data_IF_161341673361
#
_entry.id   IF_161341673361
#
_cell.length_a   1.000
_cell.length_b   1.000
_cell.length_c   1.000
_cell.angle_alpha   90.00
_cell.angle_beta   90.00
_cell.angle_gamma   90.00
#
_symmetry.space_group_name_H-M   'P 1'
#
loop_
_entity.id
_entity.type
_entity.pdbx_description
1 polymer ?
#
# COMPACT_ATOMS: atom_id res chain seq x y z
N UNK A 1 -9.85 13.79 -22.48
CA UNK A 1 -9.59 12.27 -21.57
C UNK A 1 -8.95 12.34 -20.44
N UNK A 2 -9.02 13.24 -19.07
CA UNK A 2 -7.98 13.26 -18.15
C UNK A 2 -7.27 11.64 -17.49
N UNK A 3 -6.96 10.92 -18.53
CA UNK A 3 -6.64 9.86 -17.80
C UNK A 3 -5.86 9.48 -16.85
N UNK A 4 -6.65 9.78 -15.49
CA UNK A 4 -6.18 9.75 -14.38
C UNK A 4 -5.57 8.53 -13.42
N UNK A 5 -4.25 8.33 -13.68
CA UNK A 5 -3.36 7.82 -13.75
C UNK A 5 -3.92 7.32 -12.00
N UNK A 6 -4.11 5.74 -12.19
CA UNK A 6 -3.84 5.41 -10.43
C UNK A 6 -2.60 4.98 -10.22
N UNK A 7 -2.23 5.22 -9.49
CA UNK A 7 -0.76 4.77 -8.48
C UNK A 7 -0.97 4.05 -7.45
N UNK A 8 0.00 2.96 -7.86
CA UNK A 8 0.59 2.48 -6.24
C UNK A 8 1.79 3.01 -5.50
N UNK A 9 2.07 2.49 -4.26
CA UNK A 9 2.83 2.98 -3.66
C UNK A 9 3.89 2.88 -4.22
N UNK A 10 4.35 2.02 -4.26
CA UNK A 10 5.81 1.86 -5.03
C UNK A 10 6.20 2.77 -6.47
N UNK A 11 4.91 3.12 -7.45
CA UNK A 11 5.13 3.96 -8.55
C UNK A 11 5.09 5.63 -7.66
N UNK A 12 4.62 5.96 -6.76
CA UNK A 12 4.32 6.82 -6.16
C UNK A 12 5.37 7.17 -5.20
N UNK A 13 6.43 6.21 -4.16
CA UNK A 13 7.37 6.75 -3.76
C UNK A 13 8.21 6.43 -4.24
N UNK A 14 8.42 5.88 -5.49
CA UNK A 14 10.01 5.35 -5.95
C UNK A 14 10.80 4.49 -5.32
N UNK A 15 10.14 3.81 -4.95
CA UNK A 15 10.81 2.59 -3.16
C UNK A 15 11.52 1.29 -4.41
N UNK A 16 11.22 0.95 -5.19
CA UNK A 16 12.49 -0.01 -5.83
C UNK A 16 12.09 -1.35 -4.88
N UNK A 17 11.15 -1.58 -4.16
CA UNK A 17 11.05 -2.71 -3.31
C UNK A 17 9.55 -3.59 -4.07
N UNK A 18 8.96 -3.28 -4.99
CA UNK A 18 8.17 -3.95 -5.63
C UNK A 18 8.72 -4.92 -6.57
N UNK A 19 8.18 -5.99 -6.99
CA UNK A 19 8.27 -7.23 -7.31
C UNK A 19 9.49 -6.61 -8.78
N UNK A 20 10.72 -7.40 -8.88
CA UNK A 20 11.58 -6.95 -9.93
C UNK A 20 12.45 -6.01 -9.73
N UNK A 21 11.86 -4.55 -8.46
CA UNK A 21 12.51 -3.76 -8.17
C UNK A 21 13.93 -3.91 -7.72
N UNK A 22 14.81 -2.69 -8.07
CA UNK A 22 15.87 -2.16 -8.26
C UNK A 22 16.77 -2.68 -6.34
N UNK A 23 16.04 -2.20 -5.19
CA UNK A 23 16.23 -2.38 -4.43
C UNK A 23 15.62 -4.01 -3.97
N UNK A 24 15.21 -5.03 -4.35
CA UNK A 24 14.83 -6.45 -4.27
C UNK A 24 15.84 -6.89 -3.69
N UNK A 25 17.25 -6.90 -4.18
CA UNK A 25 18.41 -7.89 -3.88
C UNK A 25 18.74 -7.65 -2.44
N UNK A 26 18.66 -6.19 -2.38
CA UNK A 26 19.40 -6.03 -0.88
C UNK A 26 18.22 -5.59 0.25
N UNK A 27 17.03 -5.20 0.06
CA UNK A 27 16.09 -5.05 0.76
C UNK A 27 14.85 -6.23 1.02
N UNK A 28 14.78 -6.90 0.35
CA UNK A 28 13.71 -7.66 -0.05
C UNK A 28 12.13 -7.00 -0.99
N UNK A 29 11.61 -8.28 -1.46
CA UNK A 29 10.54 -7.49 -1.44
C UNK A 29 9.62 -7.36 -0.89
N UNK A 30 8.40 -6.03 -1.38
CA UNK A 30 7.54 -5.25 -0.28
C UNK A 30 6.69 -6.10 0.03
N UNK A 31 5.76 -6.35 0.87
CA UNK A 31 4.97 -6.82 1.05
C UNK A 31 3.23 -6.57 0.03
N UNK A 32 3.50 -5.16 -0.23
CA UNK A 32 2.48 -4.84 -0.58
C UNK A 32 2.24 -4.84 -1.92
N UNK A 33 3.35 -4.98 -2.63
CA UNK A 33 3.32 -5.27 -4.21
C UNK A 33 3.05 -6.76 -4.41
N UNK A 34 3.21 -8.22 -3.17
CA UNK A 34 2.92 -9.35 -3.63
C UNK A 34 1.70 -9.62 -2.79
N UNK A 35 1.04 -8.64 -2.32
CA UNK A 35 -0.12 -8.95 -1.56
C UNK A 35 -1.39 -9.29 -2.33
N UNK A 36 -1.73 -10.26 -2.75
CA UNK A 36 -2.68 -10.57 -3.71
C UNK A 36 -4.04 -10.36 -3.94
N UNK A 37 -4.60 -10.54 -2.07
CA UNK A 37 -5.99 -10.40 -1.83
C UNK A 37 -5.70 -9.18 -1.75
N UNK A 38 -5.86 -8.09 -1.37
CA UNK A 38 -6.13 -6.52 -1.37
C UNK A 38 -6.07 -6.35 -3.09
N UNK A 39 -6.10 -7.07 -4.38
CA UNK A 39 -6.00 -7.02 -5.69
C UNK A 39 -6.99 -6.22 -5.85
N UNK A 40 -7.38 -5.38 -6.69
CA UNK A 40 -8.29 -4.08 -6.83
C UNK A 40 -8.89 -3.20 -5.70
N UNK A 41 -8.45 -3.39 -4.32
CA UNK A 41 -9.06 -2.56 -3.29
C UNK A 41 -8.56 -1.11 -3.89
N UNK A 42 -9.25 -0.02 -3.79
CA UNK A 42 -8.93 1.19 -3.22
C UNK A 42 -8.35 1.26 -5.71
N UNK A 43 -8.64 0.82 -6.22
CA UNK A 43 -8.49 0.42 -7.70
C UNK A 43 -6.72 0.18 -7.83
N UNK A 44 -5.81 -0.39 -6.81
CA UNK A 44 -4.41 -0.50 -6.89
C UNK A 44 -4.27 -2.48 -7.24
N UNK A 45 -3.27 -2.11 -7.42
CA UNK A 45 -2.83 -3.35 -7.98
C UNK A 45 -2.01 -4.12 -6.63
N UNK A 46 -2.82 -5.30 -6.45
CA UNK A 46 -2.05 -6.57 -5.19
C UNK A 46 -2.48 -5.24 -3.73
N UNK A 47 -1.52 -4.93 -3.11
CA UNK A 47 -1.61 -4.61 -2.08
C UNK A 47 -1.37 -3.16 -2.04
N UNK A 48 -1.20 -2.60 -3.40
CA UNK A 48 -0.27 -1.14 -3.59
C UNK A 48 -1.07 0.13 -3.60
N UNK A 49 -2.55 -0.07 -3.41
CA UNK A 49 -3.60 1.25 -2.48
C UNK A 49 -4.08 0.62 -1.42
N UNK A 50 -3.20 -0.23 -0.55
CA UNK A 50 -3.72 -1.19 0.38
C UNK A 50 -2.88 -1.06 1.40
N UNK A 51 -1.45 -0.28 0.96
CA UNK A 51 -0.28 -0.39 1.99
C UNK A 51 -0.38 -0.25 3.31
N UNK A 52 -1.17 0.99 3.71
CA UNK A 52 -0.85 1.56 5.20
C UNK A 52 -1.69 0.53 6.03
N UNK A 53 -2.69 -0.54 5.33
CA UNK A 53 -3.32 -1.53 5.94
C UNK A 53 -2.41 -2.95 5.92
N UNK A 54 -1.14 -3.17 5.15
CA UNK A 54 -0.47 -3.79 5.40
C UNK A 54 0.96 -4.35 6.13
N UNK A 55 1.12 -5.29 7.00
CA UNK A 55 1.90 -5.54 7.98
C UNK A 55 3.13 -5.75 7.27
N UNK A 56 4.62 -4.90 7.83
CA UNK A 56 5.82 -5.32 7.38
C UNK A 56 6.38 -4.58 5.71
N UNK A 57 5.56 -3.55 5.41
CA UNK A 57 6.18 -2.76 4.37
C UNK A 57 6.89 -1.54 4.87
N UNK A 58 8.03 -1.09 3.99
CA UNK A 58 8.98 -0.31 4.27
C UNK A 58 8.61 1.15 3.88
N UNK A 59 8.21 1.39 4.80
CA UNK A 59 7.76 3.08 4.46
C UNK A 59 9.09 3.89 5.43
N UNK A 60 9.64 4.97 4.68
CA UNK A 60 10.84 5.93 5.09
C UNK A 60 11.81 5.54 5.81
N UNK A 61 12.13 4.67 5.02
CA UNK A 61 13.36 3.94 5.73
C UNK A 61 13.36 2.63 6.62
N UNK A 62 12.26 2.22 6.92
CA UNK A 62 12.53 1.18 7.73
C UNK A 62 11.25 0.23 7.48
N UNK A 63 11.01 -1.03 7.97
CA UNK A 63 10.45 -2.26 8.20
C UNK A 63 9.37 -1.46 8.86
N UNK A 64 7.97 -1.14 8.74
CA UNK A 64 6.63 -0.72 9.69
C UNK A 64 5.84 -1.93 10.22
N UNK A 65 5.92 -1.71 11.41
CA UNK A 65 5.80 -3.22 12.24
C UNK A 65 4.30 -3.27 12.16
N UNK A 66 3.31 -3.51 13.33
CA UNK A 66 2.34 -3.34 12.80
C UNK A 66 0.95 -2.60 12.63
N UNK A 67 -0.39 -3.02 12.66
CA UNK A 67 -1.07 -2.00 12.46
C UNK A 67 -1.13 -1.12 13.09
N UNK A 68 -0.64 -1.23 14.32
CA UNK A 68 -1.13 0.15 15.25
C UNK A 68 0.00 1.13 15.05
N UNK A 69 1.18 0.36 14.66
CA UNK A 69 2.66 1.25 14.41
C UNK A 69 2.14 2.31 13.31
N UNK A 70 1.58 1.89 12.26
CA UNK A 70 1.49 2.00 10.60
C UNK A 70 0.15 3.11 10.58
N UNK A 71 -0.63 3.20 11.68
CA UNK A 71 -2.05 4.13 12.12
C UNK A 71 -1.29 5.76 12.20
N UNK A 72 -0.47 5.44 13.40
CA UNK A 72 0.65 6.31 13.85
C UNK A 72 1.24 6.91 12.67
N UNK A 73 1.94 6.32 12.16
CA UNK A 73 3.26 6.95 10.68
C UNK A 73 2.61 7.05 9.38
N UNK A 74 1.05 6.35 9.20
CA UNK A 74 0.97 7.10 7.85
C UNK A 74 -0.07 8.35 8.00
N UNK A 75 -0.54 8.88 9.04
CA UNK A 75 -1.34 10.39 9.01
C UNK A 75 0.22 11.42 8.07
N UNK A 76 1.62 11.16 8.39
CA UNK A 76 2.14 11.82 7.55
C UNK A 76 2.59 11.41 6.40
N UNK A 77 2.14 10.29 5.60
CA UNK A 77 2.75 9.63 4.36
C UNK A 77 2.09 10.46 3.12
N UNK A 78 2.35 11.29 2.31
CA UNK A 78 1.77 11.86 1.48
C UNK A 78 0.91 11.24 0.33
N UNK A 79 1.46 9.76 0.48
CA UNK A 79 0.71 9.04 -0.89
C UNK A 79 -0.80 8.27 0.36
N UNK A 80 -0.32 8.11 1.65
CA UNK A 80 -1.69 7.63 2.10
C UNK A 80 -2.72 9.18 2.45
N UNK A 81 -2.08 10.33 2.25
CA UNK A 81 -3.08 11.42 2.32
C UNK A 81 -4.15 11.80 0.81
N UNK A 82 -3.04 11.30 -0.01
CA UNK A 82 -4.02 11.29 -1.13
C UNK A 82 -4.64 10.33 -1.24
N UNK A 83 -4.89 8.85 -0.70
CA UNK A 83 -5.70 7.50 -1.18
C UNK A 83 -6.73 7.93 -0.01
N UNK A 84 -6.76 8.83 0.82
CA UNK A 84 -7.84 8.76 1.36
C UNK A 84 -8.87 10.25 1.30
N UNK A 85 -7.93 11.45 0.63
CA UNK A 85 -9.03 12.34 -0.82
C UNK A 85 -9.47 12.11 -1.39
N UNK A 86 -9.16 10.39 -2.05
CA UNK A 86 -9.48 9.67 -3.83
C UNK A 86 -10.64 8.73 -2.50
N UNK A 87 -10.63 8.08 -1.81
CA UNK A 87 -11.06 6.96 -0.76
C UNK A 87 -11.29 7.82 0.81
N UNK A 88 -12.63 7.99 0.54
CA UNK A 88 -13.04 8.42 1.81
C UNK A 88 -13.02 7.26 2.58
N UNK A 89 -14.00 6.37 2.01
CA UNK A 89 -14.47 5.11 2.32
C UNK A 89 -13.40 4.85 3.26
N UNK A 90 -12.11 4.18 2.62
CA UNK A 90 -10.98 3.34 2.88
C UNK A 90 -10.70 3.31 4.47
N UNK A 91 -10.59 1.96 4.73
CA UNK A 91 -10.74 2.17 6.69
C UNK A 91 -10.22 0.61 6.43
N UNK A 92 -9.72 0.05 7.46
CA UNK A 92 -9.11 -0.93 8.28
C UNK A 92 -9.90 -1.96 7.87
N UNK A 93 -11.39 -1.67 7.92
CA UNK A 93 -12.64 -1.94 8.08
C UNK A 93 -13.21 -2.75 7.32
N UNK A 94 -12.73 -1.74 6.49
CA UNK A 94 -13.48 -1.70 4.78
C UNK A 94 -12.45 -2.50 3.75
N UNK A 95 -10.88 -2.76 4.44
CA UNK A 95 -10.05 -3.80 3.85
C UNK A 95 -10.38 -4.51 4.27
N UNK A 96 -10.37 -5.31 5.58
CA UNK A 96 -10.54 -6.44 6.48
C UNK A 96 -11.63 -7.26 5.45
N UNK A 97 -12.97 -6.44 5.56
CA UNK A 97 -14.05 -6.80 4.60
C UNK A 97 -13.50 -7.27 3.04
N UNK A 98 -13.17 -6.63 2.56
CA UNK A 98 -12.43 -7.03 0.94
C UNK A 98 -11.77 -8.11 0.92
N UNK A 99 -10.69 -8.16 1.91
CA UNK A 99 -9.32 -9.53 1.73
C UNK A 99 -10.49 -10.17 1.86
N UNK A 100 -11.38 -10.66 3.23
CA UNK A 100 -12.13 -11.49 3.79
C UNK A 100 -13.14 -12.36 2.70
N UNK A 101 -13.42 -11.20 1.69
CA UNK A 101 -14.53 -11.65 0.44
C UNK A 101 -13.43 -12.67 -0.59
N UNK A 102 -12.67 -12.36 -0.98
CA UNK A 102 -10.97 -12.80 -1.91
C UNK A 102 -11.22 -14.50 -1.13
N UNK A 103 -11.64 -15.15 -1.77
CA UNK A 103 -11.43 -16.89 -1.18
C UNK A 103 -9.54 -17.00 -2.04
#
# INVERSE_FOLDING_TARGET
MIEISIQNCWEFKKCGRETGGSKVPDLGVCPASTFVKADGFCGGKNGGRACAYIAGTFCAGTIQGTYKDKEKNCGQCEFYRLLKSENNEASVLAFHRYIDQVK
#
